data_IF_191236947108
#
_entry.id   IF_191236947108
#
_cell.length_a   1.000
_cell.length_b   1.000
_cell.length_c   1.000
_cell.angle_alpha   90.00
_cell.angle_beta   90.00
_cell.angle_gamma   90.00
#
_symmetry.space_group_name_H-M   'P 1'
#
loop_
_entity.id
_entity.type
_entity.pdbx_description
1 polymer ?
#
# COMPACT_ATOMS: atom_id res chain seq x y z
N UNK A 1 11.86 16.93 6.98
CA UNK A 1 11.03 16.96 5.86
C UNK A 1 9.89 17.47 6.25
N UNK A 2 8.73 18.27 6.04
CA UNK A 2 7.35 18.67 6.45
C UNK A 2 6.53 17.07 6.52
N UNK A 3 5.94 16.87 7.37
CA UNK A 3 5.00 15.67 7.29
C UNK A 3 3.69 15.65 6.42
N UNK A 4 3.56 15.07 5.64
CA UNK A 4 2.24 15.59 4.97
C UNK A 4 1.24 14.04 5.32
N UNK A 5 -0.16 15.09 6.17
CA UNK A 5 -0.72 14.19 6.82
C UNK A 5 -2.03 14.05 6.13
N UNK A 6 -2.02 14.15 4.93
CA UNK A 6 -3.05 14.26 3.32
C UNK A 6 -2.52 13.61 2.40
N UNK A 7 -2.26 12.51 1.94
CA UNK A 7 -1.33 12.09 0.55
C UNK A 7 -2.52 11.99 -0.61
N UNK A 8 -2.70 12.63 -1.39
CA UNK A 8 -3.33 12.62 -2.71
C UNK A 8 -2.57 11.34 -3.59
N UNK A 9 -3.91 10.53 -3.96
CA UNK A 9 -3.55 8.80 -4.93
C UNK A 9 -2.48 9.59 -5.78
N UNK A 10 -2.60 10.52 -6.18
CA UNK A 10 -1.90 11.41 -7.48
C UNK A 10 -0.27 11.50 -7.17
N UNK A 11 0.29 11.45 -5.72
CA UNK A 11 1.34 12.29 -5.35
C UNK A 11 1.83 11.07 -4.44
N UNK A 12 0.85 9.64 -4.02
CA UNK A 12 1.30 8.39 -3.51
C UNK A 12 2.59 7.62 -3.93
N UNK A 13 3.79 7.09 -3.16
CA UNK A 13 4.49 5.89 -3.43
C UNK A 13 3.80 5.00 -4.29
N UNK A 14 4.21 4.81 -5.72
CA UNK A 14 2.81 4.04 -6.56
C UNK A 14 3.67 3.22 -7.28
N UNK A 15 3.58 2.06 -7.45
CA UNK A 15 4.54 0.17 -7.89
C UNK A 15 3.20 -0.36 -9.07
N UNK A 16 3.69 -1.73 -9.69
CA UNK A 16 2.97 -2.54 -9.85
C UNK A 16 3.26 -3.82 -9.04
N UNK A 17 1.72 -4.10 -8.56
CA UNK A 17 1.73 -5.41 -7.68
C UNK A 17 2.79 -6.33 -8.74
N UNK A 18 3.06 -7.49 -7.37
CA UNK A 18 3.83 -8.88 -7.82
C UNK A 18 2.90 -9.18 -9.17
N UNK A 19 3.80 -9.88 -10.31
CA UNK A 19 3.44 -10.94 -11.68
C UNK A 19 1.68 -9.63 -12.44
N UNK A 20 2.96 -8.28 -12.33
CA UNK A 20 1.60 -7.45 -12.96
C UNK A 20 0.18 -7.43 -12.88
N UNK A 21 -0.24 -7.69 -10.96
CA UNK A 21 -1.65 -7.76 -10.86
C UNK A 21 -2.41 -6.79 -11.10
N UNK A 22 -1.70 -5.49 -11.23
CA UNK A 22 -2.45 -4.11 -10.54
C UNK A 22 -1.76 -2.95 -10.53
N UNK A 23 -1.56 -2.42 -9.36
CA UNK A 23 -1.22 -0.94 -9.12
C UNK A 23 -1.16 -1.05 -7.66
N UNK A 24 -0.05 -0.43 -6.71
CA UNK A 24 -0.09 0.05 -5.56
C UNK A 24 -0.14 1.19 -5.16
N UNK A 25 -0.51 1.78 -3.98
CA UNK A 25 -0.05 3.11 -3.66
C UNK A 25 -0.13 3.55 -2.31
N UNK A 26 1.09 3.45 -1.46
CA UNK A 26 1.55 3.72 -0.21
C UNK A 26 0.82 5.26 0.16
N UNK A 27 -0.05 5.22 0.91
CA UNK A 27 -0.68 6.67 1.44
C UNK A 27 0.40 7.10 3.19
N UNK A 28 0.42 6.25 3.66
CA UNK A 28 1.24 6.17 5.20
C UNK A 28 2.33 5.41 5.43
N UNK A 29 3.24 5.77 5.57
CA UNK A 29 4.64 5.21 5.79
C UNK A 29 5.76 6.31 6.65
N UNK A 30 6.68 5.73 7.20
CA UNK A 30 7.48 6.75 7.54
C UNK A 30 8.11 7.64 7.13
N UNK A 31 8.58 7.55 5.44
CA UNK A 31 9.01 8.58 5.07
C UNK A 31 7.68 9.61 4.55
N UNK A 32 7.04 9.91 4.69
CA UNK A 32 5.69 10.42 3.87
C UNK A 32 5.11 11.37 5.18
N UNK A 33 4.64 10.28 6.42
CA UNK A 33 4.02 10.63 7.49
C UNK A 33 4.34 10.70 8.64
N UNK A 34 5.77 10.21 8.89
CA UNK A 34 6.39 9.59 9.89
C UNK A 34 5.55 8.14 11.22
N UNK A 35 4.69 7.72 10.45
CA UNK A 35 3.76 6.61 10.91
C UNK A 35 5.05 5.43 11.20
N UNK A 36 5.09 4.69 12.63
CA UNK A 36 5.70 3.95 12.96
C UNK A 36 5.81 2.89 13.11
N UNK A 37 3.93 2.64 13.02
CA UNK A 37 3.62 1.28 14.01
C UNK A 37 2.15 0.70 12.86
N UNK A 38 1.85 1.34 11.77
CA UNK A 38 1.14 1.03 10.61
C UNK A 38 1.26 1.88 9.56
N UNK A 39 1.18 1.07 8.16
CA UNK A 39 1.18 1.95 7.17
C UNK A 39 -0.33 1.46 6.73
N UNK A 40 0.01 2.19 5.63
CA UNK A 40 -1.81 2.43 4.92
C UNK A 40 -1.43 2.79 2.69
N UNK A 41 -1.74 1.36 2.43
CA UNK A 41 -1.67 1.31 1.11
C UNK A 41 -3.00 1.08 0.54
N UNK A 42 -3.52 1.26 -0.84
CA UNK A 42 -4.78 1.17 -1.70
C UNK A 42 -4.24 0.32 -2.98
N UNK A 43 -4.62 -0.68 -2.99
CA UNK A 43 -4.58 -1.91 -3.96
C UNK A 43 -5.54 -1.67 -5.09
N UNK A 44 -5.83 -1.54 -6.52
CA UNK A 44 -5.99 -1.66 -7.68
C UNK A 44 -5.55 -2.89 -8.21
N UNK A 45 -6.53 -3.85 -8.07
CA UNK A 45 -6.24 -5.59 -8.84
C UNK A 45 -7.15 -5.30 -10.50
N UNK A 46 -6.00 -5.93 -11.54
CA UNK A 46 -6.86 -5.95 -12.87
C UNK A 46 -7.53 -7.13 -12.52
N UNK A 47 -8.87 -6.73 -13.04
CA UNK A 47 -9.89 -8.11 -13.53
C UNK A 47 -9.93 -9.66 -13.77
N UNK A 48 -9.62 -10.60 -13.14
CA UNK A 48 -9.59 -12.17 -13.23
C UNK A 48 -7.79 -12.12 -12.80
N UNK A 49 -7.27 -11.59 -12.05
CA UNK A 49 -5.62 -11.71 -11.39
C UNK A 49 -6.63 -12.81 -9.78
N UNK A 50 -5.57 -13.23 -10.05
CA UNK A 50 -5.40 -14.51 -8.62
C UNK A 50 -3.91 -13.95 -7.99
N UNK A 51 -3.99 -14.07 -6.67
CA UNK A 51 -2.70 -13.58 -6.16
C UNK A 51 -2.06 -15.00 -5.52
N UNK A 52 -0.98 -15.22 -5.02
CA UNK A 52 -0.35 -16.56 -4.93
C UNK A 52 -0.77 -16.52 -3.01
N UNK A 53 -1.23 -17.34 -1.87
CA UNK A 53 -1.05 -17.01 -0.87
C UNK A 53 0.10 -17.10 -0.08
N UNK A 54 0.44 -16.21 0.94
CA UNK A 54 1.65 -15.73 1.63
C UNK A 54 1.32 -15.23 2.85
N UNK A 55 2.08 -15.18 3.47
CA UNK A 55 2.06 -14.65 4.83
C UNK A 55 3.28 -13.86 5.50
N UNK A 56 3.52 -12.85 6.68
CA UNK A 56 4.12 -12.00 6.97
C UNK A 56 4.21 -12.57 8.76
N UNK A 57 5.21 -13.03 8.91
CA UNK A 57 5.25 -13.19 10.73
C UNK A 57 5.69 -12.20 11.26
N UNK A 58 5.82 -10.78 10.68
CA UNK A 58 6.18 -9.40 11.82
C UNK A 58 5.34 -8.76 11.53
N UNK A 59 3.99 -8.93 10.50
CA UNK A 59 3.15 -7.89 10.47
C UNK A 59 1.69 -8.62 10.38
N UNK A 60 0.58 -7.37 10.90
CA UNK A 60 -0.65 -8.01 10.91
C UNK A 60 -1.31 -6.89 9.79
N UNK A 61 -2.63 -7.08 9.23
CA UNK A 61 -3.09 -6.68 8.01
C UNK A 61 -4.32 -6.82 8.17
N UNK A 62 -5.24 -5.56 7.98
CA UNK A 62 -6.69 -5.47 7.56
C UNK A 62 -6.72 -4.78 6.72
N UNK A 63 -8.00 -5.50 6.05
CA UNK A 63 -8.38 -5.24 4.79
C UNK A 63 -9.75 -4.73 4.80
N UNK A 64 -10.06 -3.90 3.61
CA UNK A 64 -11.19 -3.29 3.44
C UNK A 64 -11.26 -2.83 1.92
N UNK A 65 -12.57 -3.90 1.52
CA UNK A 65 -12.89 -3.99 0.13
C UNK A 65 -14.05 -3.04 -0.06
#
# INVERSE_FOLDING_TARGET
MEKKYVVPLKDAVTGVLHGNAGTFRVLIDEPTSGAKHFSLSVNTMKAGVEGAEHKHPDNEHCWYI
#
